data_IF_049928852554
#
_entry.id   IF_049928852554
#
_cell.length_a   1.000
_cell.length_b   1.000
_cell.length_c   1.000
_cell.angle_alpha   90.00
_cell.angle_beta   90.00
_cell.angle_gamma   90.00
#
_symmetry.space_group_name_H-M   'P 1'
#
loop_
_entity.id
_entity.type
_entity.pdbx_description
1 polymer ?
#
# COMPACT_ATOMS: atom_id res chain seq x y z
N UNK A 1 -80.48 -18.21 -34.96
CA UNK A 1 -82.04 -18.34 -34.14
C UNK A 1 -82.37 -20.08 -34.09
N UNK A 2 -82.39 -20.26 -32.68
CA UNK A 2 -82.98 -22.03 -31.94
C UNK A 2 -82.77 -22.30 -32.47
N UNK A 3 -82.26 -23.70 -31.91
CA UNK A 3 -82.22 -24.17 -30.32
C UNK A 3 -81.40 -25.23 -29.95
N UNK A 4 -81.29 -25.18 -28.70
CA UNK A 4 -80.71 -26.32 -27.79
C UNK A 4 -79.99 -27.26 -27.59
N UNK A 5 -79.16 -28.50 -27.31
CA UNK A 5 -78.69 -28.42 -25.93
C UNK A 5 -79.30 -29.74 -25.26
N UNK A 6 -78.36 -30.52 -24.93
CA UNK A 6 -77.99 -31.35 -23.58
C UNK A 6 -77.58 -32.37 -23.50
N UNK A 7 -75.99 -32.94 -23.00
CA UNK A 7 -75.83 -34.02 -21.91
C UNK A 7 -75.54 -35.78 -22.39
N UNK A 8 -74.70 -36.13 -21.90
CA UNK A 8 -74.22 -36.53 -21.00
C UNK A 8 -72.76 -37.42 -20.90
N UNK A 9 -71.76 -37.71 -19.47
CA UNK A 9 -70.61 -38.16 -19.19
C UNK A 9 -70.61 -39.70 -19.88
N UNK A 10 -69.46 -39.88 -18.97
CA UNK A 10 -68.94 -41.65 -18.84
C UNK A 10 -67.41 -41.28 -18.30
N UNK A 11 -67.38 -41.75 -17.15
CA UNK A 11 -66.18 -41.94 -16.39
C UNK A 11 -65.87 -43.47 -15.74
N UNK A 12 -64.73 -44.27 -16.39
CA UNK A 12 -63.78 -44.88 -15.42
C UNK A 12 -64.27 -46.21 -14.88
N UNK A 13 -63.39 -47.71 -14.90
CA UNK A 13 -62.60 -48.47 -14.22
C UNK A 13 -62.24 -49.71 -15.35
N UNK A 14 -61.16 -49.54 -15.13
CA UNK A 14 -59.53 -50.67 -14.40
C UNK A 14 -59.89 -52.10 -15.02
N UNK A 15 -58.84 -53.36 -14.95
CA UNK A 15 -57.47 -53.45 -14.51
C UNK A 15 -56.77 -54.85 -14.97
N UNK A 16 -56.06 -54.73 -15.84
CA UNK A 16 -54.69 -56.06 -15.37
C UNK A 16 -55.03 -57.39 -15.60
N UNK A 17 -54.05 -58.37 -16.27
CA UNK A 17 -52.77 -58.55 -16.33
C UNK A 17 -52.42 -59.89 -16.98
N UNK A 18 -50.99 -59.85 -16.97
CA UNK A 18 -50.23 -61.18 -17.11
C UNK A 18 -49.87 -61.87 -18.20
N UNK A 19 -48.27 -62.58 -18.33
CA UNK A 19 -47.77 -63.46 -19.96
C UNK A 19 -47.13 -64.35 -18.74
N UNK A 20 -46.74 -65.90 -19.63
CA UNK A 20 -45.96 -66.54 -19.34
C UNK A 20 -44.80 -66.75 -20.29
N UNK A 21 -43.72 -67.50 -20.47
CA UNK A 21 -42.38 -67.57 -21.29
C UNK A 21 -42.52 -69.02 -21.91
N UNK A 22 -41.00 -69.23 -22.62
CA UNK A 22 -40.27 -70.26 -23.08
C UNK A 22 -39.84 -70.29 -24.75
N UNK A 23 -38.71 -70.79 -24.84
CA UNK A 23 -37.20 -71.23 -25.10
C UNK A 23 -37.39 -71.57 -26.79
N UNK A 24 -36.74 -71.19 -27.75
CA UNK A 24 -35.18 -71.65 -28.38
C UNK A 24 -35.73 -71.94 -29.84
N UNK A 25 -35.50 -71.73 -30.87
CA UNK A 25 -34.37 -71.91 -31.94
C UNK A 25 -33.84 -71.35 -33.30
N UNK A 26 -32.58 -71.44 -33.52
CA UNK A 26 -32.05 -70.61 -34.49
C UNK A 26 -31.92 -71.33 -35.77
N UNK A 27 -32.32 -70.06 -36.79
CA UNK A 27 -30.75 -70.33 -38.13
C UNK A 27 -31.45 -69.48 -38.96
N UNK A 28 -30.18 -68.78 -39.67
CA UNK A 28 -29.75 -67.13 -39.70
C UNK A 28 -30.20 -66.74 -41.51
N UNK A 29 -30.99 -65.30 -41.18
CA UNK A 29 -30.45 -63.83 -42.49
C UNK A 29 -30.60 -63.05 -42.09
N UNK A 30 -30.12 -62.07 -42.24
CA UNK A 30 -30.25 -60.24 -42.50
C UNK A 30 -30.72 -59.45 -41.20
N UNK A 31 -30.27 -58.19 -41.33
CA UNK A 31 -30.93 -57.51 -40.87
C UNK A 31 -31.24 -56.94 -39.61
N UNK A 32 -30.20 -55.93 -38.53
CA UNK A 32 -30.39 -54.77 -37.89
C UNK A 32 -30.93 -55.09 -36.59
N UNK A 33 -30.05 -54.60 -35.55
CA UNK A 33 -29.68 -53.36 -35.48
C UNK A 33 -28.57 -53.33 -34.06
N UNK A 34 -29.02 -52.18 -33.31
CA UNK A 34 -27.48 -51.30 -32.53
C UNK A 34 -26.43 -51.04 -32.83
N UNK A 35 -26.41 -49.76 -32.80
CA UNK A 35 -25.15 -48.83 -33.01
C UNK A 35 -24.70 -48.61 -31.39
N UNK A 36 -24.06 -49.43 -31.18
CA UNK A 36 -22.85 -48.49 -30.22
C UNK A 36 -21.41 -48.13 -30.59
N UNK A 37 -22.04 -46.82 -31.73
CA UNK A 37 -20.48 -46.51 -32.02
C UNK A 37 -20.05 -45.50 -30.91
N UNK A 38 -18.84 -45.37 -30.47
CA UNK A 38 -18.33 -44.22 -29.63
C UNK A 38 -18.62 -43.12 -29.84
N UNK A 39 -19.60 -42.58 -29.57
CA UNK A 39 -19.35 -40.55 -29.53
C UNK A 39 -18.66 -40.51 -27.78
N UNK A 40 -17.15 -40.14 -28.42
CA UNK A 40 -16.63 -39.70 -27.31
C UNK A 40 -17.03 -38.13 -27.23
N UNK A 41 -17.92 -38.01 -25.85
CA UNK A 41 -17.59 -36.79 -25.61
C UNK A 41 -16.96 -35.89 -25.40
N UNK A 42 -17.15 -34.66 -26.01
CA UNK A 42 -16.39 -33.42 -25.80
C UNK A 42 -16.16 -33.00 -24.11
N UNK A 43 -14.58 -34.08 -23.62
CA UNK A 43 -14.72 -33.80 -22.29
C UNK A 43 -14.97 -32.29 -22.29
N UNK A 44 -15.71 -31.61 -21.09
CA UNK A 44 -15.52 -30.33 -20.63
C UNK A 44 -14.68 -29.84 -21.08
N UNK A 45 -14.32 -28.95 -21.92
CA UNK A 45 -13.19 -27.98 -22.67
C UNK A 45 -13.07 -27.55 -21.36
N UNK A 46 -11.68 -27.45 -20.01
CA UNK A 46 -11.10 -26.79 -19.40
C UNK A 46 -11.28 -25.68 -19.80
N UNK A 47 -11.94 -24.60 -19.45
CA UNK A 47 -11.55 -23.33 -20.03
C UNK A 47 -10.41 -23.08 -18.90
N UNK A 48 -9.38 -23.43 -18.88
CA UNK A 48 -7.82 -23.03 -18.54
C UNK A 48 -7.90 -21.60 -18.86
N UNK A 49 -7.60 -20.52 -17.84
CA UNK A 49 -6.92 -19.61 -17.99
C UNK A 49 -5.88 -19.04 -19.08
N UNK A 50 -6.35 -19.00 -20.06
CA UNK A 50 -5.24 -17.75 -20.95
C UNK A 50 -5.58 -16.44 -20.78
N UNK A 51 -4.88 -15.99 -19.33
CA UNK A 51 -5.67 -14.50 -18.92
C UNK A 51 -4.68 -13.70 -19.89
N UNK A 52 -5.34 -13.09 -21.40
CA UNK A 52 -4.34 -12.01 -21.62
C UNK A 52 -4.33 -10.81 -20.87
N UNK A 53 -3.57 -10.89 -20.26
CA UNK A 53 -2.93 -9.80 -19.23
C UNK A 53 -3.31 -8.33 -20.30
N UNK A 54 -4.18 -7.33 -20.11
CA UNK A 54 -4.29 -6.46 -20.64
C UNK A 54 -2.39 -5.78 -20.04
N UNK A 55 -1.97 -5.29 -21.52
CA UNK A 55 -0.76 -4.67 -21.66
C UNK A 55 -0.61 -3.58 -20.69
N UNK A 56 -1.53 -2.33 -20.80
CA UNK A 56 -1.97 -1.66 -20.30
C UNK A 56 -1.88 -1.55 -18.69
N UNK A 57 -2.19 -2.73 -17.43
CA UNK A 57 -1.94 -2.89 -16.60
C UNK A 57 -0.61 -3.66 -16.15
N UNK A 58 -0.30 -4.37 -16.39
CA UNK A 58 1.33 -4.83 -16.16
C UNK A 58 2.26 -3.73 -16.32
N UNK A 59 1.84 -2.48 -17.72
CA UNK A 59 2.92 -1.82 -18.01
C UNK A 59 2.83 -0.50 -16.80
N UNK A 60 1.58 -0.15 -16.02
CA UNK A 60 0.99 0.71 -15.10
C UNK A 60 1.36 -0.13 -13.74
N UNK A 61 1.74 -1.30 -13.73
CA UNK A 61 2.43 -1.84 -12.46
C UNK A 61 4.19 -1.93 -12.14
N UNK A 62 4.51 -1.72 -13.23
CA UNK A 62 6.07 -1.44 -13.65
C UNK A 62 6.23 -0.27 -13.18
N UNK A 63 5.47 0.97 -13.61
CA UNK A 63 5.33 2.27 -13.53
C UNK A 63 5.32 2.58 -12.07
N UNK A 64 4.29 2.11 -11.31
CA UNK A 64 4.07 2.80 -10.12
C UNK A 64 5.47 2.06 -9.29
N UNK A 65 5.92 0.76 -9.55
CA UNK A 65 6.55 -0.05 -8.69
C UNK A 65 7.71 0.45 -7.90
N UNK A 66 7.88 0.57 -6.99
CA UNK A 66 9.45 1.51 -6.35
C UNK A 66 10.63 0.66 -7.31
N UNK A 67 11.42 1.83 -7.80
CA UNK A 67 12.68 1.20 -8.97
C UNK A 67 13.71 0.73 -8.00
N UNK A 68 13.86 0.98 -6.51
CA UNK A 68 14.79 0.57 -5.48
C UNK A 68 13.76 0.41 -4.24
N UNK A 69 14.00 -1.15 -3.71
CA UNK A 69 13.54 -1.09 -1.97
C UNK A 69 14.35 0.58 -1.37
N UNK A 70 13.81 1.57 -1.51
CA UNK A 70 13.67 2.25 -0.34
C UNK A 70 12.75 1.72 0.49
N UNK A 71 12.86 1.31 1.84
CA UNK A 71 12.22 1.35 3.07
C UNK A 71 11.24 2.55 2.74
N UNK A 72 10.43 1.88 2.39
CA UNK A 72 9.10 2.38 2.81
C UNK A 72 8.68 2.61 3.96
N UNK A 73 8.91 1.52 4.53
CA UNK A 73 9.06 0.90 5.77
C UNK A 73 9.34 1.37 7.01
N UNK A 74 10.89 2.09 6.35
CA UNK A 74 11.48 2.75 7.51
C UNK A 74 11.00 3.99 7.67
N UNK A 75 9.56 4.19 8.86
CA UNK A 75 8.78 5.58 9.25
C UNK A 75 8.91 6.29 7.97
N UNK A 76 8.01 6.60 7.51
CA UNK A 76 7.01 8.26 7.08
C UNK A 76 7.88 9.08 7.90
N UNK A 77 8.89 9.54 7.28
CA UNK A 77 9.39 11.08 7.45
C UNK A 77 8.46 12.54 7.48
N UNK A 78 6.74 12.34 7.80
CA UNK A 78 6.40 13.00 8.34
C UNK A 78 7.02 13.37 9.54
N UNK A 79 7.66 14.30 9.54
CA UNK A 79 8.24 15.57 11.32
C UNK A 79 6.54 15.26 11.51
N UNK A 80 7.09 14.48 13.03
CA UNK A 80 5.92 14.36 13.91
C UNK A 80 4.79 15.75 13.95
N UNK A 81 3.90 15.49 13.11
CA UNK A 81 2.78 16.96 12.55
C UNK A 81 2.27 17.39 14.17
N UNK A 82 2.94 17.52 15.34
CA UNK A 82 2.67 17.49 16.60
C UNK A 82 3.83 17.42 17.28
N UNK A 83 4.67 18.85 17.20
CA UNK A 83 5.83 19.09 17.77
C UNK A 83 5.37 18.61 20.08
N UNK A 84 6.33 17.90 20.41
CA UNK A 84 5.52 17.08 21.53
C UNK A 84 7.35 17.92 22.34
N UNK A 85 8.47 18.55 21.58
CA UNK A 85 9.60 19.08 22.65
C UNK A 85 9.83 19.62 24.04
N UNK A 86 8.31 19.94 24.32
CA UNK A 86 8.24 21.10 25.33
C UNK A 86 7.58 19.79 26.30
N UNK A 87 6.97 18.77 26.03
CA UNK A 87 6.71 17.76 27.03
C UNK A 87 7.21 16.82 27.66
N UNK A 88 7.42 16.50 28.91
CA UNK A 88 7.88 15.51 29.87
C UNK A 88 7.02 14.61 29.85
N UNK A 89 7.97 13.30 30.65
CA UNK A 89 7.59 12.11 29.98
C UNK A 89 5.87 11.63 30.92
N UNK A 90 6.24 12.19 31.64
CA UNK A 90 4.85 12.37 32.40
C UNK A 90 3.66 12.84 31.56
N UNK A 91 3.76 14.07 31.21
CA UNK A 91 2.86 14.22 29.95
C UNK A 91 2.78 13.65 29.37
N UNK A 92 3.68 12.93 28.95
CA UNK A 92 3.43 12.22 27.33
C UNK A 92 2.71 10.78 27.52
N UNK A 93 3.13 10.17 28.68
CA UNK A 93 2.38 9.31 29.01
C UNK A 93 0.88 9.35 29.57
N UNK A 94 0.14 10.30 30.33
CA UNK A 94 -0.53 10.86 30.35
C UNK A 94 -1.54 10.89 28.89
N UNK A 95 -0.78 11.53 28.12
CA UNK A 95 -1.92 11.66 27.05
C UNK A 95 -1.65 10.62 26.20
N UNK A 96 -0.65 9.82 26.10
CA UNK A 96 -0.66 8.52 25.54
C UNK A 96 -2.28 7.45 25.88
N UNK A 97 -1.97 7.64 27.83
CA UNK A 97 -3.33 6.91 27.90
C UNK A 97 -4.66 7.45 27.90
N UNK A 98 -4.75 8.74 27.52
CA UNK A 98 -5.64 9.40 26.93
C UNK A 98 -6.55 9.31 25.18
N UNK A 99 -5.05 9.36 24.98
CA UNK A 99 -5.33 8.79 23.07
C UNK A 99 -5.65 7.56 22.67
N UNK A 100 -5.15 6.59 23.58
CA UNK A 100 -5.65 5.25 23.57
C UNK A 100 -7.13 4.43 23.78
N UNK A 101 -7.94 5.95 24.63
CA UNK A 101 -8.93 5.43 24.77
C UNK A 101 -10.21 5.34 23.34
N UNK A 102 -9.61 6.56 22.57
CA UNK A 102 -10.34 6.66 21.08
C UNK A 102 -10.38 5.61 20.23
N UNK A 103 -11.28 5.21 19.67
CA UNK A 103 -11.79 3.70 19.32
C UNK A 103 -11.40 4.05 17.56
N UNK A 104 -11.41 5.10 16.95
CA UNK A 104 -10.75 4.98 15.57
C UNK A 104 -9.24 5.30 15.84
N UNK A 105 -8.32 4.20 15.48
CA UNK A 105 -7.41 4.30 14.95
C UNK A 105 -6.87 4.99 14.23
N UNK A 106 -7.43 5.27 13.06
CA UNK A 106 -6.88 5.88 11.90
C UNK A 106 -6.97 7.41 12.20
N UNK A 107 -7.12 8.15 13.40
CA UNK A 107 -7.37 9.31 13.66
C UNK A 107 -6.46 9.49 14.73
N UNK A 108 -5.73 8.54 15.65
CA UNK A 108 -4.90 8.50 16.36
C UNK A 108 -3.85 7.71 16.08
N UNK A 109 -3.07 7.32 15.13
CA UNK A 109 -1.93 6.68 14.55
C UNK A 109 -1.18 7.80 14.60
N UNK A 110 -0.90 8.96 13.99
CA UNK A 110 0.22 9.71 14.11
C UNK A 110 0.36 10.34 15.49
N UNK A 111 -0.81 10.69 16.19
CA UNK A 111 0.22 11.25 17.46
C UNK A 111 0.76 10.30 18.68
N UNK A 112 -0.11 8.55 17.69
CA UNK A 112 0.51 7.81 19.47
C UNK A 112 2.21 7.75 18.61
N UNK A 113 2.15 7.44 17.08
CA UNK A 113 3.92 7.21 16.80
C UNK A 113 4.61 8.32 17.32
N UNK A 114 4.13 9.81 16.98
CA UNK A 114 4.67 10.65 17.67
C UNK A 114 4.78 11.11 19.42
N UNK A 115 3.95 10.42 19.93
CA UNK A 115 4.30 10.10 21.77
C UNK A 115 5.01 9.42 21.42
N UNK A 116 5.41 8.48 21.26
CA UNK A 116 6.33 7.04 21.39
C UNK A 116 7.73 7.42 21.01
N UNK A 117 8.26 8.51 19.57
CA UNK A 117 9.38 8.73 19.47
C UNK A 117 9.76 9.62 19.88
N UNK A 118 9.09 10.59 20.91
CA UNK A 118 9.65 11.54 21.80
C UNK A 118 9.74 10.95 23.38
N UNK A 119 8.90 9.98 23.75
CA UNK A 119 9.02 9.65 25.10
C UNK A 119 10.20 8.36 25.16
N UNK A 120 10.52 7.63 23.73
CA UNK A 120 11.44 6.84 23.44
C UNK A 120 12.74 7.78 23.84
N UNK A 121 12.70 8.92 23.38
CA UNK A 121 13.97 10.15 23.39
C UNK A 121 14.28 10.19 24.55
N UNK A 122 13.11 11.20 25.21
CA UNK A 122 13.44 11.00 26.87
C UNK A 122 14.18 10.48 27.51
N UNK A 123 13.17 8.92 27.77
CA UNK A 123 13.93 7.19 28.27
C UNK A 123 14.95 7.14 28.20
N UNK A 124 15.79 7.62 26.64
CA UNK A 124 17.14 7.17 26.49
C UNK A 124 17.67 8.16 26.91
N UNK A 125 17.58 9.55 26.81
CA UNK A 125 18.56 10.74 27.85
C UNK A 125 18.35 10.46 29.50
N UNK A 126 17.03 9.93 30.00
CA UNK A 126 17.46 9.55 31.67
C UNK A 126 18.27 8.28 31.57
N UNK A 127 18.22 7.19 30.76
CA UNK A 127 18.71 5.77 30.98
C UNK A 127 20.60 6.47 30.58
N UNK A 128 20.76 7.20 30.05
CA UNK A 128 22.38 7.46 29.68
C UNK A 128 22.50 8.36 30.94
N UNK A 129 21.79 9.33 31.46
CA UNK A 129 22.18 10.05 32.71
C UNK A 129 21.92 8.98 33.70
N UNK A 130 21.72 8.32 33.96
CA UNK A 130 21.63 7.07 35.22
C UNK A 130 22.98 6.10 34.32
N UNK A 131 23.41 5.75 33.07
CA UNK A 131 24.42 4.86 33.66
C UNK A 131 26.09 6.03 34.06
N UNK A 132 25.31 6.93 33.43
CA UNK A 132 26.44 8.15 33.90
C UNK A 132 27.32 8.21 35.32
N UNK A 133 25.87 8.77 35.62
CA UNK A 133 25.77 8.22 37.92
C UNK A 133 26.53 6.88 38.19
N UNK A 134 25.82 5.50 37.35
CA UNK A 134 26.84 4.34 37.91
C UNK A 134 27.88 4.47 37.43
N UNK A 135 28.75 4.76 36.49
CA UNK A 135 30.07 4.94 36.11
C UNK A 135 30.81 6.05 36.94
N UNK A 136 30.03 7.10 37.62
CA UNK A 136 30.50 7.76 38.60
C UNK A 136 30.64 7.71 39.95
N UNK A 137 29.96 6.89 40.06
CA UNK A 137 30.00 5.80 41.78
C UNK A 137 31.06 4.61 41.31
N UNK A 138 31.63 4.53 40.30
CA UNK A 138 32.80 3.36 40.11
C UNK A 138 31.92 1.84 40.04
N UNK A 139 31.17 1.69 38.98
CA UNK A 139 30.36 1.09 38.57
C UNK A 139 31.03 0.61 37.04
N UNK A 140 31.22 -0.80 36.52
CA UNK A 140 31.67 -0.71 35.00
C UNK A 140 30.23 -0.74 34.76
N UNK A 141 30.08 -0.03 33.14
CA UNK A 141 29.35 0.10 32.38
C UNK A 141 28.75 -1.10 31.48
N UNK A 142 29.30 -2.24 31.46
CA UNK A 142 28.60 -3.54 30.69
C UNK A 142 27.92 -4.16 31.78
N UNK A 143 28.26 -3.62 33.40
CA UNK A 143 27.39 -4.21 34.35
C UNK A 143 26.00 -3.65 34.91
N UNK A 144 25.73 -2.37 33.79
CA UNK A 144 24.45 -1.65 34.25
C UNK A 144 23.39 -1.98 33.77
N UNK A 145 22.69 -2.16 34.13
CA UNK A 145 20.86 -3.34 34.25
C UNK A 145 19.95 -2.49 34.15
N UNK A 146 19.09 -1.69 33.61
CA UNK A 146 18.13 -1.02 33.27
C UNK A 146 16.73 -1.72 33.89
N UNK A 147 16.31 -0.73 35.07
CA UNK A 147 14.89 -1.20 35.54
C UNK A 147 13.94 -0.32 35.38
N UNK A 148 12.90 -0.47 34.75
CA UNK A 148 11.94 0.56 34.06
C UNK A 148 11.06 1.25 35.50
N UNK A 149 11.20 2.29 34.94
CA UNK A 149 10.61 2.98 36.45
C UNK A 149 9.15 3.03 36.22
N UNK A 150 8.02 3.66 36.81
CA UNK A 150 6.70 3.32 36.63
C UNK A 150 6.07 4.31 35.36
N UNK A 151 6.25 5.36 34.90
CA UNK A 151 6.15 6.16 33.52
C UNK A 151 6.20 4.80 32.81
N UNK A 152 7.61 4.37 32.54
CA UNK A 152 8.21 2.96 31.42
C UNK A 152 6.83 2.17 31.35
N UNK A 153 6.35 1.95 32.68
CA UNK A 153 5.35 0.22 32.92
C UNK A 153 4.06 1.19 32.49
N UNK A 154 3.58 2.00 33.10
CA UNK A 154 2.47 2.64 32.23
C UNK A 154 2.43 2.76 30.77
N UNK A 155 3.50 3.58 29.55
CA UNK A 155 3.43 3.97 28.77
C UNK A 155 3.50 2.46 27.97
N UNK A 156 4.12 1.12 28.67
CA UNK A 156 4.38 -0.41 28.40
C UNK A 156 2.71 -0.77 28.26
N UNK A 157 1.96 -0.40 28.76
CA UNK A 157 0.59 -0.55 29.21
C UNK A 157 -0.31 0.14 28.43
N UNK A 158 -0.37 1.31 28.33
CA UNK A 158 -0.88 2.07 27.24
C UNK A 158 -0.76 1.63 25.86
N UNK A 159 0.27 1.49 25.53
CA UNK A 159 0.71 1.36 24.32
C UNK A 159 0.73 0.05 23.82
N UNK A 160 0.87 -1.35 24.52
CA UNK A 160 -0.32 -2.15 24.69
C UNK A 160 -1.72 -2.16 24.30
N UNK A 161 -2.29 -1.62 24.55
CA UNK A 161 -3.91 -1.34 24.22
C UNK A 161 -4.08 -0.94 23.25
N UNK A 162 -2.99 0.50 22.68
CA UNK A 162 -3.32 0.65 21.28
C UNK A 162 -2.41 -0.33 20.32
N UNK A 163 -2.11 -1.35 20.57
CA UNK A 163 -1.07 -2.56 19.69
C UNK A 163 -2.54 -3.60 19.47
N UNK A 164 -2.83 -4.00 20.57
CA UNK A 164 -4.24 -4.97 20.76
C UNK A 164 -5.50 -3.79 19.40
N UNK A 165 -5.54 -2.89 19.87
CA UNK A 165 -6.54 -2.06 19.24
C UNK A 165 -6.02 -2.05 17.54
N UNK A 166 -5.21 -1.76 17.46
CA UNK A 166 -4.49 -1.88 15.84
C UNK A 166 -4.37 -2.94 15.29
N UNK A 167 -4.47 -4.02 15.86
CA UNK A 167 -4.37 -5.41 15.60
C UNK A 167 -6.19 -6.09 15.55
N UNK A 168 -6.91 -5.70 15.68
CA UNK A 168 -7.95 -5.99 15.32
C UNK A 168 -8.75 -5.20 14.95
N UNK A 169 -8.24 -3.67 14.46
CA UNK A 169 -8.84 -2.97 13.53
C UNK A 169 -8.49 -3.50 12.42
N UNK A 170 -6.63 -3.86 12.24
CA UNK A 170 -6.15 -4.27 11.05
C UNK A 170 -6.83 -5.67 10.63
N UNK A 171 -7.28 -6.56 11.63
CA UNK A 171 -8.11 -8.10 11.27
C UNK A 171 -9.55 -6.99 10.31
N UNK A 172 -10.25 -6.45 11.12
CA UNK A 172 -11.27 -6.13 10.35
C UNK A 172 -11.50 -5.45 8.88
N UNK A 173 -10.39 -4.98 9.07
CA UNK A 173 -9.65 -4.35 7.18
C UNK A 173 -9.53 -5.28 6.24
N UNK A 174 -8.88 -6.49 7.27
CA UNK A 174 -8.79 -7.47 6.41
C UNK A 174 -9.87 -8.30 5.57
N UNK A 175 -10.87 -8.37 6.56
CA UNK A 175 -12.12 -8.85 6.32
C UNK A 175 -13.25 -8.56 5.70
N UNK A 176 -13.41 -6.94 5.75
CA UNK A 176 -13.83 -6.04 4.65
C UNK A 176 -13.27 -6.06 3.66
N UNK A 177 -11.76 -6.22 3.07
CA UNK A 177 -10.99 -6.54 1.96
C UNK A 177 -11.91 -8.00 1.41
N UNK A 178 -11.70 -8.81 2.21
CA UNK A 178 -11.83 -10.35 1.23
C UNK A 178 -13.49 -10.31 1.19
N UNK A 179 -14.60 -9.69 2.02
CA UNK A 179 -15.73 -8.92 1.71
C UNK A 179 -16.02 -8.88 0.39
N UNK A 180 -14.90 -7.05 0.24
CA UNK A 180 -15.16 -6.95 -1.03
C UNK A 180 -14.58 -7.92 -2.27
N UNK A 181 -13.54 -8.41 -2.24
CA UNK A 181 -13.32 -9.45 -3.12
C UNK A 181 -14.58 -10.62 -3.65
N UNK A 182 -15.00 -10.63 -2.58
CA UNK A 182 -16.07 -11.47 -3.14
C UNK A 182 -17.51 -10.91 -4.10
N UNK A 183 -17.75 -9.89 -3.26
CA UNK A 183 -18.78 -8.88 -4.46
C UNK A 183 -17.92 -8.54 -5.83
N UNK A 184 -17.09 -8.45 -5.41
CA UNK A 184 -16.30 -8.02 -7.24
C UNK A 184 -16.40 -9.18 -8.03
N UNK A 185 -16.14 -10.44 -7.29
CA UNK A 185 -16.11 -11.98 -7.67
C UNK A 185 -17.70 -12.28 -8.63
N UNK A 186 -18.48 -11.52 -7.21
CA UNK A 186 -20.14 -11.79 -7.82
C UNK A 186 -20.69 -10.95 -8.99
N UNK A 187 -19.94 -9.74 -8.95
CA UNK A 187 -20.41 -8.95 -10.14
C UNK A 187 -19.90 -9.31 -11.57
N UNK A 188 -18.67 -10.35 -11.76
CA UNK A 188 -18.05 -10.40 -12.85
C UNK A 188 -18.96 -12.05 -13.32
N UNK A 189 -19.25 -12.56 -12.17
CA UNK A 189 -20.69 -13.71 -13.17
C UNK A 189 -21.72 -13.01 -12.99
N UNK A 190 -22.19 -12.36 -12.33
CA UNK A 190 -23.77 -11.41 -13.01
C UNK A 190 -23.30 -10.78 -14.40
N UNK A 191 -22.10 -9.94 -15.32
CA UNK A 191 -21.76 -9.60 -16.14
C UNK A 191 -21.51 -11.04 -16.83
N UNK A 192 -21.41 -12.09 -16.80
CA UNK A 192 -21.35 -13.21 -17.30
C UNK A 192 -22.47 -13.70 -18.20
N UNK A 193 -23.29 -13.64 -17.12
CA UNK A 193 -24.64 -14.06 -17.31
C UNK A 193 -25.41 -12.74 -18.07
N UNK A 194 -25.23 -11.88 -18.11
CA UNK A 194 -25.86 -10.78 -18.56
C UNK A 194 -25.32 -10.46 -20.05
N UNK A 195 -24.26 -11.05 -20.58
CA UNK A 195 -23.57 -11.34 -21.80
C UNK A 195 -24.29 -12.33 -22.46
N UNK A 196 -24.23 -13.39 -21.67
CA UNK A 196 -24.93 -14.49 -22.04
C UNK A 196 -26.40 -14.44 -22.69
N UNK A 197 -27.33 -13.47 -22.09
CA UNK A 197 -28.26 -12.99 -21.93
C UNK A 197 -29.14 -12.92 -23.01
N UNK A 198 -30.02 -13.30 -24.03
CA UNK A 198 -30.88 -12.74 -24.85
C UNK A 198 -31.97 -11.77 -24.62
N UNK A 199 -32.14 -11.07 -23.94
CA UNK A 199 -32.84 -9.85 -23.37
C UNK A 199 -32.89 -8.51 -24.18
N UNK A 200 -33.53 -7.83 -24.39
CA UNK A 200 -33.73 -6.48 -24.62
C UNK A 200 -32.54 -5.30 -24.58
N UNK A 201 -32.25 -5.08 -25.61
CA UNK A 201 -30.18 -3.92 -25.27
C UNK A 201 -30.84 -3.24 -24.63
N UNK A 202 -31.92 -2.66 -24.52
CA UNK A 202 -32.31 -1.16 -23.23
C UNK A 202 -31.88 -2.35 -21.68
N UNK A 203 -32.41 -3.12 -21.88
CA UNK A 203 -32.56 -3.57 -20.31
C UNK A 203 -31.32 -4.59 -20.14
N UNK A 204 -30.50 -5.11 -21.06
CA UNK A 204 -29.47 -5.52 -20.75
C UNK A 204 -28.18 -4.47 -20.23
N UNK A 205 -28.50 -3.11 -21.35
CA UNK A 205 -27.75 -1.43 -20.75
C UNK A 205 -28.03 -1.29 -19.47
N UNK A 206 -29.23 -0.94 -19.06
CA UNK A 206 -29.32 -0.53 -17.68
C UNK A 206 -29.05 -1.16 -16.85
N UNK A 207 -29.01 -2.79 -16.87
CA UNK A 207 -28.50 -3.95 -15.51
C UNK A 207 -26.40 -3.65 -15.77
N UNK A 208 -26.21 -3.46 -16.84
CA UNK A 208 -24.64 -2.99 -17.32
C UNK A 208 -24.19 -1.83 -16.00
N UNK A 209 -25.32 -0.97 -16.54
CA UNK A 209 -24.72 0.10 -15.30
C UNK A 209 -24.93 0.21 -14.53
N UNK A 210 -25.84 -0.74 -13.61
CA UNK A 210 -25.69 -0.93 -12.60
C UNK A 210 -24.93 -2.02 -11.79
N UNK A 211 -24.47 -2.88 -12.80
CA UNK A 211 -22.87 -3.48 -12.00
C UNK A 211 -21.87 -2.80 -12.34
N UNK A 212 -22.01 -1.92 -13.72
CA UNK A 212 -20.54 -1.06 -12.87
C UNK A 212 -20.48 -0.01 -11.98
N UNK A 213 -21.37 0.42 -11.90
CA UNK A 213 -21.83 1.36 -10.46
C UNK A 213 -21.53 1.04 -9.04
N UNK A 214 -22.08 -0.85 -8.99
CA UNK A 214 -21.66 -1.60 -8.14
C UNK A 214 -20.19 -1.44 -8.03
N UNK A 215 -19.48 -2.06 -8.77
CA UNK A 215 -18.21 -2.21 -9.00
C UNK A 215 -17.54 -0.99 -8.60
N UNK A 216 -17.96 -0.21 -8.82
CA UNK A 216 -16.78 1.51 -8.48
C UNK A 216 -17.22 1.47 -7.13
N UNK A 217 -18.37 1.70 -6.84
CA UNK A 217 -18.85 1.61 -5.11
C UNK A 217 -17.85 1.08 -4.20
N UNK A 218 -17.46 -0.58 -4.46
CA UNK A 218 -16.88 -1.24 -3.93
C UNK A 218 -15.36 -1.54 -3.32
N UNK A 219 -15.39 -0.97 -2.24
CA UNK A 219 -14.07 -0.50 -2.06
C UNK A 219 -12.66 -1.44 -1.94
N UNK A 220 -11.36 -1.31 -1.54
CA UNK A 220 -10.74 -1.81 -1.51
C UNK A 220 -10.69 -3.58 -1.54
N UNK A 221 -9.66 -4.13 -2.33
CA UNK A 221 -9.25 -5.88 -2.01
C UNK A 221 -8.49 -5.98 -1.79
N UNK A 222 -7.84 -7.37 -1.31
CA UNK A 222 -6.44 -8.20 -1.29
C UNK A 222 -5.91 -7.69 -2.37
N UNK A 223 -4.50 -6.92 -2.10
CA UNK A 223 -3.74 -6.42 -3.46
C UNK A 223 -3.17 -7.95 -4.66
N UNK A 224 -3.05 -8.83 -4.04
CA UNK A 224 -2.28 -9.58 -4.76
C UNK A 224 -3.73 -10.03 -5.59
N UNK A 225 -5.09 -9.98 -5.61
CA UNK A 225 -6.18 -10.03 -6.45
C UNK A 225 -6.66 -9.01 -7.30
N UNK A 226 -6.28 -7.91 -7.24
CA UNK A 226 -6.73 -6.43 -8.19
C UNK A 226 -6.54 -6.56 -9.08
N UNK A 227 -5.33 -7.20 -9.56
CA UNK A 227 -4.85 -7.04 -11.13
C UNK A 227 -5.80 -8.41 -12.01
N UNK A 228 -6.31 -9.25 -11.70
CA UNK A 228 -7.26 -10.42 -11.73
C UNK A 228 -8.29 -10.17 -12.01
N UNK A 229 -9.12 -9.40 -10.95
CA UNK A 229 -10.26 -9.25 -10.71
C UNK A 229 -10.25 -7.66 -11.95
N UNK A 230 -9.45 -6.69 -12.24
CA UNK A 230 -9.61 -5.88 -12.96
C UNK A 230 -9.22 -6.23 -14.46
N UNK A 231 -8.30 -7.22 -14.59
CA UNK A 231 -8.63 -8.02 -16.26
C UNK A 231 -9.73 -8.67 -16.39
N UNK A 232 -10.26 -9.13 -15.98
CA UNK A 232 -11.78 -9.56 -15.91
C UNK A 232 -12.62 -9.18 -16.41
N UNK A 233 -12.75 -7.81 -15.17
CA UNK A 233 -13.89 -6.61 -15.62
C UNK A 233 -13.82 -6.39 -16.52
N UNK A 234 -12.41 -5.79 -16.98
CA UNK A 234 -11.69 -5.08 -18.24
C UNK A 234 -12.38 -6.15 -19.76
N UNK A 235 -12.29 -7.06 -19.58
CA UNK A 235 -12.58 -8.23 -20.42
C UNK A 235 -14.26 -8.41 -20.59
N UNK A 236 -14.53 -8.62 -19.71
CA UNK A 236 -16.12 -8.64 -19.67
C UNK A 236 -16.75 -7.11 -20.01
N UNK A 237 -16.36 -6.33 -20.06
CA UNK A 237 -16.74 -5.19 -20.42
C UNK A 237 -16.78 -4.62 -21.84
N UNK A 238 -15.62 -5.36 -22.58
CA UNK A 238 -15.17 -5.34 -24.06
C UNK A 238 -16.03 -6.25 -24.50
N UNK A 239 -16.17 -7.73 -23.88
CA UNK A 239 -17.17 -8.35 -24.47
C UNK A 239 -18.65 -7.83 -24.66
N UNK A 240 -19.27 -7.45 -23.47
CA UNK A 240 -20.32 -6.35 -23.59
C UNK A 240 -20.66 -5.74 -25.13
N UNK A 241 -19.56 -4.41 -24.58
CA UNK A 241 -19.69 -3.45 -25.61
C UNK A 241 -19.55 -4.20 -26.84
N UNK A 242 -19.01 -5.19 -27.38
CA UNK A 242 -18.67 -6.59 -28.79
C UNK A 242 -20.30 -6.43 -29.23
N UNK A 243 -20.89 -7.03 -27.82
CA UNK A 243 -22.32 -7.36 -28.25
C UNK A 243 -22.95 -6.36 -28.62
N UNK A 244 -22.84 -5.35 -27.71
CA UNK A 244 -23.73 -4.21 -28.03
C UNK A 244 -24.00 -3.42 -29.51
N UNK A 245 -23.03 -3.90 -30.10
CA UNK A 245 -22.89 -3.31 -31.58
C UNK A 245 -24.32 -3.03 -32.50
N UNK A 246 -25.38 -3.38 -32.25
CA UNK A 246 -26.34 -2.93 -32.21
C UNK A 246 -27.42 -1.27 -32.02
N UNK A 247 -26.46 -0.74 -30.92
CA UNK A 247 -26.94 0.52 -30.92
C UNK A 247 -25.63 1.57 -31.14
N UNK A 248 -24.92 1.86 -31.72
CA UNK A 248 -23.86 2.53 -32.10
C UNK A 248 -23.84 3.79 -31.43
N UNK A 249 -24.76 4.80 -31.34
CA UNK A 249 -24.56 6.02 -30.55
C UNK A 249 -24.13 5.79 -28.86
N UNK A 250 -24.70 4.89 -27.75
CA UNK A 250 -24.58 4.94 -26.72
C UNK A 250 -23.15 4.33 -25.97
N UNK A 251 -22.62 3.57 -27.07
CA UNK A 251 -21.42 3.28 -27.13
C UNK A 251 -20.44 4.17 -27.57
N UNK A 252 -20.40 5.03 -28.51
CA UNK A 252 -19.65 6.13 -29.22
C UNK A 252 -19.54 7.10 -27.40
N UNK A 253 -20.92 7.59 -27.23
CA UNK A 253 -20.99 8.37 -26.08
C UNK A 253 -20.07 8.22 -24.83
N UNK A 254 -20.59 6.69 -24.22
CA UNK A 254 -19.50 6.20 -23.35
C UNK A 254 -18.10 5.93 -23.40
N UNK A 255 -17.59 5.56 -24.52
CA UNK A 255 -16.18 5.77 -25.06
C UNK A 255 -15.55 6.81 -25.16
N UNK A 256 -16.75 7.84 -25.73
CA UNK A 256 -16.13 9.64 -25.83
C UNK A 256 -16.20 9.89 -24.36
N UNK A 257 -16.79 10.13 -23.14
CA UNK A 257 -16.90 10.10 -21.67
C UNK A 257 -15.57 9.64 -21.09
N UNK A 258 -15.41 8.24 -21.57
CA UNK A 258 -14.03 7.64 -20.90
C UNK A 258 -12.75 8.51 -21.21
N UNK A 259 -12.70 8.96 -23.18
CA UNK A 259 -11.69 9.67 -23.47
C UNK A 259 -11.92 10.88 -22.68
N UNK A 260 -12.43 11.57 -22.65
CA UNK A 260 -12.95 13.45 -21.68
C UNK A 260 -12.08 13.00 -20.25
N UNK A 261 -12.22 11.69 -19.50
CA UNK A 261 -12.02 11.50 -18.14
C UNK A 261 -10.28 11.16 -18.50
N UNK A 262 -9.86 10.40 -19.67
CA UNK A 262 -8.92 9.98 -19.03
C UNK A 262 -7.24 11.39 -19.85
N UNK A 263 -8.23 11.82 -20.46
CA UNK A 263 -7.71 13.49 -20.92
C UNK A 263 -7.52 14.71 -19.55
N UNK A 264 -8.57 14.61 -19.05
CA UNK A 264 -8.89 15.29 -17.45
C UNK A 264 -7.13 14.78 -16.58
N UNK A 265 -7.43 12.96 -16.69
CA UNK A 265 -6.09 12.55 -15.74
C UNK A 265 -4.59 12.90 -16.16
N UNK A 266 -4.81 13.15 -17.94
CA UNK A 266 -3.14 13.34 -18.54
C UNK A 266 -2.91 14.81 -17.82
N UNK A 267 -3.86 15.51 -18.05
CA UNK A 267 -3.59 17.10 -17.50
C UNK A 267 -3.47 17.11 -15.94
N UNK A 268 -4.05 16.13 -15.34
CA UNK A 268 -3.73 16.57 -13.81
C UNK A 268 -2.73 15.84 -13.53
N UNK A 269 -1.90 14.58 -14.01
CA UNK A 269 -1.41 13.85 -14.10
C UNK A 269 0.59 14.93 -14.17
N UNK A 270 0.10 15.81 -15.28
CA UNK A 270 0.68 16.94 -16.08
C UNK A 270 1.23 18.24 -15.17
N UNK A 271 -0.01 17.99 -14.64
CA UNK A 271 0.25 19.43 -13.46
C UNK A 271 1.08 18.94 -12.36
N UNK A 272 1.32 17.61 -11.88
CA UNK A 272 1.97 17.40 -10.86
C UNK A 272 3.56 17.56 -11.04
N UNK A 273 4.13 17.71 -12.30
CA UNK A 273 5.36 18.53 -12.62
C UNK A 273 5.97 19.68 -11.95
N UNK A 274 4.40 20.30 -11.26
CA UNK A 274 4.73 21.25 -10.94
C UNK A 274 4.69 21.84 -9.49
N UNK A 275 4.78 20.93 -9.01
CA UNK A 275 4.09 20.34 -7.47
C UNK A 275 5.27 20.54 -6.50
N UNK A 276 5.70 21.30 -5.56
CA UNK A 276 7.29 21.01 -4.87
C UNK A 276 7.32 20.81 -4.37
N UNK A 277 6.71 19.15 -3.60
CA UNK A 277 6.81 18.23 -2.70
C UNK A 277 6.93 17.19 -3.24
N UNK A 278 7.68 16.37 -4.20
CA UNK A 278 8.13 15.27 -4.61
C UNK A 278 6.75 13.85 -3.74
N UNK A 279 7.24 14.10 -2.22
CA UNK A 279 6.11 12.77 -1.86
C UNK A 279 4.48 13.02 -1.76
N UNK A 280 4.14 14.04 -2.14
CA UNK A 280 2.54 14.85 -2.33
C UNK A 280 2.25 14.30 -4.24
N UNK A 281 3.32 14.61 -4.95
CA UNK A 281 3.50 14.56 -6.24
C UNK A 281 2.93 13.03 -6.56
N UNK A 282 3.83 12.53 -5.74
CA UNK A 282 3.98 10.75 -5.93
C UNK A 282 2.95 10.11 -5.47
N UNK A 283 2.31 10.44 -4.41
CA UNK A 283 0.89 9.90 -3.58
C UNK A 283 0.05 10.61 -4.42
N UNK A 284 -0.32 11.27 -4.98
CA UNK A 284 -0.90 11.92 -6.15
C UNK A 284 -1.48 11.32 -7.54
N UNK A 285 -0.29 11.20 -8.09
CA UNK A 285 0.37 9.81 -9.35
C UNK A 285 -0.41 8.39 -8.73
N UNK A 286 -0.11 7.65 -7.73
CA UNK A 286 -0.42 6.67 -7.56
C UNK A 286 -2.37 6.28 -7.36
N UNK A 287 -2.91 7.85 -7.23
CA UNK A 287 -4.10 7.68 -7.21
C UNK A 287 -4.55 8.02 -8.37
N UNK A 288 -4.11 8.20 -8.98
CA UNK A 288 -4.36 8.78 -10.78
C UNK A 288 -4.45 7.85 -11.31
N UNK A 289 -3.29 6.90 -11.52
CA UNK A 289 -3.37 5.62 -11.66
C UNK A 289 -4.18 4.40 -11.91
N UNK A 290 -5.05 4.44 -10.19
CA UNK A 290 -5.47 3.83 -9.62
C UNK A 290 -7.54 4.46 -10.88
N UNK A 291 -7.14 6.09 -10.50
CA UNK A 291 -8.39 6.51 -11.56
C UNK A 291 -8.72 5.98 -12.93
N UNK A 292 -7.29 5.88 -13.68
CA UNK A 292 -6.93 5.40 -14.95
C UNK A 292 -7.63 4.02 -15.04
N UNK A 293 -7.43 3.25 -13.90
CA UNK A 293 -7.66 1.80 -14.32
C UNK A 293 -8.97 1.69 -14.15
N UNK A 294 -9.82 2.61 -13.28
CA UNK A 294 -11.27 2.38 -13.07
C UNK A 294 -12.01 3.24 -14.42
N UNK A 295 -11.07 3.79 -15.46
CA UNK A 295 -11.98 4.62 -16.04
C UNK A 295 -12.21 3.24 -17.61
N UNK A 296 -13.12 2.90 -18.00
CA UNK A 296 -13.22 1.98 -19.41
C UNK A 296 -12.36 2.22 -20.62
N UNK A 297 -12.62 1.81 -21.31
CA UNK A 297 -11.94 1.41 -22.68
C UNK A 297 -12.23 3.12 -23.52
N UNK A 298 -11.38 3.62 -24.48
CA UNK A 298 -11.35 4.56 -25.06
C UNK A 298 -11.74 4.36 -26.87
N UNK A 299 -11.93 5.41 -27.52
CA UNK A 299 -12.02 5.48 -29.04
C UNK A 299 -10.33 4.62 -29.39
N UNK A 300 -10.62 3.71 -30.00
CA UNK A 300 -9.26 2.90 -30.42
C UNK A 300 -8.14 3.62 -31.42
N UNK A 301 -8.81 4.94 -32.10
CA UNK A 301 -7.67 5.40 -32.96
C UNK A 301 -6.81 6.68 -31.66
N UNK A 302 -7.66 6.50 -30.59
CA UNK A 302 -7.64 7.34 -29.09
C UNK A 302 -6.49 6.76 -28.40
N UNK A 303 -6.81 5.64 -28.04
CA UNK A 303 -6.28 4.65 -27.32
C UNK A 303 -4.55 4.79 -27.13
N UNK A 304 -3.79 4.47 -27.96
CA UNK A 304 -2.24 4.66 -28.04
C UNK A 304 -1.78 6.13 -27.22
N UNK A 305 -1.93 7.26 -28.22
CA UNK A 305 -2.16 8.65 -28.18
C UNK A 305 -2.60 8.74 -26.84
N UNK A 306 -3.66 8.42 -25.56
CA UNK A 306 -3.74 9.19 -24.60
C UNK A 306 -2.84 8.38 -23.45
N UNK A 307 -2.48 7.19 -24.25
CA UNK A 307 -1.93 6.37 -23.30
C UNK A 307 -0.39 6.64 -23.02
N UNK A 308 0.19 6.69 -24.50
CA UNK A 308 1.07 7.67 -24.02
C UNK A 308 1.43 8.65 -23.53
N UNK A 309 0.80 9.53 -23.52
CA UNK A 309 0.68 11.07 -23.00
C UNK A 309 0.57 10.43 -21.40
N UNK A 310 -0.09 9.88 -20.80
CA UNK A 310 -0.01 9.58 -19.57
C UNK A 310 1.04 8.89 -18.97
N UNK A 311 1.45 7.97 -19.93
CA UNK A 311 2.83 7.38 -19.39
C UNK A 311 3.87 8.27 -19.46
N UNK A 312 3.97 9.44 -20.34
CA UNK A 312 5.39 10.37 -20.30
C UNK A 312 5.23 10.83 -19.09
N UNK A 313 4.34 11.62 -18.48
CA UNK A 313 4.06 12.40 -17.65
C UNK A 313 4.40 11.48 -16.24
N UNK A 314 3.97 10.17 -16.12
CA UNK A 314 4.62 9.45 -15.29
C UNK A 314 5.87 9.20 -15.03
N UNK A 315 6.67 8.84 -16.03
CA UNK A 315 7.93 8.85 -16.35
C UNK A 315 8.76 9.72 -15.48
N UNK A 316 8.35 10.81 -16.19
CA UNK A 316 9.03 12.38 -15.60
C UNK A 316 9.07 12.19 -14.13
N UNK A 317 8.21 12.18 -13.77
CA UNK A 317 7.73 12.13 -12.18
C UNK A 317 8.44 11.30 -11.52
N UNK A 318 8.74 10.10 -12.09
CA UNK A 318 9.63 9.09 -11.65
C UNK A 318 10.77 9.03 -11.60
N UNK A 319 11.59 10.06 -12.77
CA UNK A 319 13.07 10.67 -12.80
C UNK A 319 13.00 11.25 -11.46
N UNK A 320 12.08 12.40 -11.62
CA UNK A 320 12.25 13.66 -10.72
C UNK A 320 12.19 13.44 -8.74
N UNK A 321 11.48 11.71 -8.86
CA UNK A 321 11.65 11.31 -7.67
C UNK A 321 12.88 10.40 -7.40
N UNK A 322 13.38 9.92 -8.59
CA UNK A 322 15.06 8.88 -8.30
C UNK A 322 16.03 10.53 -8.02
N UNK A 323 15.82 11.51 -8.87
CA UNK A 323 16.90 12.41 -8.91
C UNK A 323 16.63 13.23 -7.35
N UNK A 324 15.65 13.59 -6.73
CA UNK A 324 15.64 14.00 -5.83
C UNK A 324 16.11 13.70 -4.52
N UNK A 325 15.72 11.60 -4.32
CA UNK A 325 16.36 10.59 -3.61
C UNK A 325 17.62 11.08 -3.66
N UNK A 326 18.69 10.47 -5.09
CA UNK A 326 19.94 10.64 -5.04
C UNK A 326 20.58 11.68 -4.67
N UNK A 327 20.05 12.92 -5.01
CA UNK A 327 20.43 13.97 -4.62
C UNK A 327 20.32 13.74 -3.00
N UNK A 328 19.57 13.59 -2.11
CA UNK A 328 19.40 14.11 -0.64
C UNK A 328 20.29 13.12 -0.22
N UNK A 329 20.73 11.87 -0.80
CA UNK A 329 21.76 10.70 -0.39
C UNK A 329 22.97 11.13 -0.22
N UNK A 330 23.33 11.71 -1.53
CA UNK A 330 24.10 12.55 -1.82
C UNK A 330 24.51 13.68 -1.02
N UNK A 331 23.62 14.47 -0.61
CA UNK A 331 23.72 15.70 0.76
C UNK A 331 23.82 14.86 1.66
N UNK A 332 23.33 13.79 2.24
CA UNK A 332 23.64 13.57 3.56
C UNK A 332 24.99 12.65 3.02
N UNK A 333 25.63 12.08 2.47
CA UNK A 333 26.79 11.47 2.30
C UNK A 333 27.88 12.84 2.77
N UNK A 334 27.70 13.97 1.98
CA UNK A 334 28.73 14.95 2.02
C UNK A 334 28.27 15.52 3.18
N UNK A 335 27.91 15.70 4.18
CA UNK A 335 27.24 15.84 5.52
C UNK A 335 27.61 15.28 6.49
N UNK A 336 28.27 13.64 6.40
CA UNK A 336 28.76 12.48 6.81
C UNK A 336 30.13 12.95 6.81
N UNK A 337 30.63 13.50 5.22
CA UNK A 337 32.19 13.45 5.31
C UNK A 337 32.83 14.26 5.95
N UNK A 338 31.50 15.71 6.05
CA UNK A 338 32.03 17.05 6.73
C UNK A 338 32.38 16.56 8.33
N UNK A 339 31.33 15.84 8.78
CA UNK A 339 31.26 15.24 10.25
C UNK A 339 32.69 14.52 11.05
N UNK A 340 33.13 13.33 9.63
CA UNK A 340 34.24 12.70 10.10
C UNK A 340 35.20 13.69 10.15
N UNK A 341 35.97 14.47 9.25
CA UNK A 341 36.42 15.46 9.36
C UNK A 341 36.76 16.21 10.28
N UNK A 342 35.42 17.22 11.13
CA UNK A 342 35.02 17.56 12.28
C UNK A 342 35.81 16.45 13.44
N UNK A 343 35.57 14.84 13.44
CA UNK A 343 35.54 14.04 14.51
C UNK A 343 37.70 13.93 14.25
N UNK A 344 37.76 13.90 12.93
CA UNK A 344 39.49 13.71 12.71
C UNK A 344 40.25 15.19 13.72
N UNK A 345 39.78 16.43 13.26
CA UNK A 345 40.04 17.66 13.66
C UNK A 345 40.03 17.70 15.56
N UNK A 346 38.76 16.99 15.86
CA UNK A 346 38.76 17.45 17.38
C UNK A 346 40.01 16.34 17.88
N UNK A 347 40.08 14.97 17.40
CA UNK A 347 40.40 14.08 17.76
C UNK A 347 42.00 14.57 17.93
N UNK A 348 42.72 15.57 16.50
CA UNK A 348 43.79 15.73 16.68
C UNK A 348 44.27 16.87 17.62
N UNK A 349 43.12 17.94 17.53
CA UNK A 349 43.43 19.12 19.22
C UNK A 349 43.41 18.43 20.45
N UNK A 350 42.89 17.00 20.61
CA UNK A 350 42.49 16.05 22.15
C UNK A 350 43.87 15.47 21.88
N UNK A 351 44.78 15.36 21.05
CA UNK A 351 46.24 14.77 21.22
C UNK A 351 46.92 15.54 21.42
N UNK A 352 47.00 16.79 21.67
CA UNK A 352 48.22 17.88 21.47
C UNK A 352 48.42 18.03 22.62
N UNK A 353 50.02 17.68 23.00
CA UNK A 353 50.73 18.12 24.33
C UNK A 353 50.87 19.79 24.44
N UNK A 354 49.23 20.42 25.68
CA UNK A 354 49.27 21.90 25.70
C UNK A 354 50.19 22.04 26.97
N UNK A 355 50.93 23.06 26.99
CA UNK A 355 51.77 23.46 28.46
C UNK A 355 51.49 24.63 28.77
N UNK A 356 50.43 25.22 28.64
CA UNK A 356 50.43 27.03 28.79
C UNK A 356 48.51 27.00 28.41
N UNK A 357 48.55 27.96 29.70
CA UNK A 357 47.15 28.36 29.88
C UNK A 357 46.73 29.05 28.24
N UNK A 358 47.41 29.73 27.71
CA UNK A 358 46.97 30.43 26.49
C UNK A 358 46.32 29.79 25.95
N UNK A 359 47.51 28.43 25.48
CA UNK A 359 47.33 27.73 24.71
C UNK A 359 46.10 26.67 24.46
N UNK A 360 46.00 26.30 25.76
CA UNK A 360 44.25 25.76 26.42
C UNK A 360 43.33 26.59 25.70
N UNK A 361 43.31 28.22 26.06
CA UNK A 361 41.85 29.18 25.72
C UNK A 361 41.92 29.15 24.29
N UNK A 362 43.09 29.01 23.33
CA UNK A 362 42.98 28.96 22.22
C UNK A 362 42.33 27.85 21.11
N UNK A 363 43.15 26.94 22.07
CA UNK A 363 42.15 25.47 21.40
C UNK A 363 40.89 25.08 22.09
N UNK A 364 40.57 25.73 22.87
CA UNK A 364 39.21 25.62 23.52
C UNK A 364 38.33 26.78 22.69
N UNK A 365 38.75 27.17 21.94
CA UNK A 365 37.91 28.41 21.14
C UNK A 365 38.03 27.36 19.69
N UNK A 366 38.82 26.87 19.18
CA UNK A 366 38.86 25.87 18.18
C UNK A 366 38.19 24.88 18.19
N UNK A 367 37.82 24.14 19.32
CA UNK A 367 37.15 22.99 19.89
C UNK A 367 35.61 23.49 19.60
N UNK A 368 34.92 24.77 20.19
CA UNK A 368 33.85 25.38 20.34
C UNK A 368 33.61 25.71 18.57
N UNK A 369 34.04 26.43 18.26
CA UNK A 369 34.06 26.88 16.52
C UNK A 369 33.94 25.27 15.55
N UNK A 370 34.24 24.40 16.01
CA UNK A 370 34.61 23.16 15.69
C UNK A 370 32.92 22.36 15.80
N UNK A 371 32.31 22.84 16.94
CA UNK A 371 31.01 22.36 17.31
C UNK A 371 29.97 22.98 16.89
N UNK A 372 30.21 24.84 16.77
CA UNK A 372 29.45 25.67 15.76
C UNK A 372 29.05 25.02 14.49
N UNK A 373 30.35 24.94 13.67
CA UNK A 373 30.40 23.76 12.10
C UNK A 373 29.20 22.88 12.50
N UNK A 374 29.73 21.86 13.51
CA UNK A 374 29.14 20.53 13.57
C UNK A 374 27.27 20.95 13.66
N UNK A 375 27.02 21.88 14.03
CA UNK A 375 25.63 22.20 14.02
C UNK A 375 25.04 22.60 13.36
N UNK A 376 25.56 23.02 12.25
CA UNK A 376 25.48 23.95 10.91
C UNK A 376 25.39 22.75 9.42
N UNK A 377 25.84 21.69 9.99
CA UNK A 377 26.20 20.59 8.99
C UNK A 377 24.98 20.11 9.23
N UNK A 378 23.95 19.39 7.99
CA UNK A 378 22.75 19.15 7.76
C UNK A 378 23.02 17.45 8.23
N UNK A 379 22.10 16.63 8.40
CA UNK A 379 21.76 15.14 9.00
C UNK A 379 23.10 14.24 7.99
N UNK A 380 23.76 13.31 8.40
CA UNK A 380 24.07 12.09 8.10
C UNK A 380 23.06 11.41 7.98
N UNK A 381 23.37 10.32 7.07
CA UNK A 381 22.81 8.72 6.93
C UNK A 381 22.20 8.37 7.97
N UNK A 382 20.96 7.70 7.96
CA UNK A 382 20.15 7.96 9.22
C UNK A 382 21.35 6.94 10.14
N UNK A 383 21.62 5.84 9.60
CA UNK A 383 22.26 3.67 9.42
C UNK A 383 24.20 4.52 10.26
N UNK A 384 24.61 5.75 10.09
CA UNK A 384 25.66 6.08 10.37
C UNK A 384 25.37 7.51 11.28
N UNK A 385 24.44 8.69 11.78
CA UNK A 385 24.15 9.84 11.94
C UNK A 385 24.72 9.26 13.63
N UNK A 386 23.99 8.14 14.06
CA UNK A 386 24.63 7.92 15.79
C UNK A 386 25.44 7.43 16.44
N UNK A 387 26.26 6.88 15.44
CA UNK A 387 27.81 6.85 15.43
C UNK A 387 28.97 7.75 15.01
N UNK A 388 28.24 8.35 14.14
CA UNK A 388 29.52 9.98 14.00
C UNK A 388 29.39 11.51 15.28
N UNK A 389 28.25 10.96 15.69
CA UNK A 389 27.64 11.70 16.94
C UNK A 389 28.27 11.41 18.52
N UNK A 390 28.32 9.94 18.54
CA UNK A 390 28.97 9.26 20.10
C UNK A 390 30.29 9.39 19.20
N UNK A 391 31.12 9.29 18.33
CA UNK A 391 32.46 9.72 17.89
C UNK A 391 32.81 11.00 18.26
N UNK A 392 32.23 12.14 17.58
CA UNK A 392 32.52 13.52 17.83
C UNK A 392 32.73 13.81 19.33
N UNK A 393 31.27 13.47 20.41
CA UNK A 393 30.95 13.58 21.22
C UNK A 393 32.11 13.31 22.35
N UNK A 394 32.29 11.73 22.20
CA UNK A 394 34.01 11.22 22.60
C UNK A 394 35.48 12.59 22.73
N UNK A 395 35.42 12.54 21.92
CA UNK A 395 36.75 13.81 21.59
C UNK A 395 36.83 14.96 22.34
N UNK A 396 35.07 15.62 21.71
CA UNK A 396 35.05 16.55 23.06
C UNK A 396 35.33 16.42 24.38
N UNK A 397 34.85 15.43 25.10
CA UNK A 397 34.76 15.17 26.51
C UNK A 397 36.07 14.67 26.98
N UNK A 398 36.88 14.09 26.37
CA UNK A 398 38.31 13.86 26.34
C UNK A 398 39.22 15.19 26.80
N UNK A 399 39.02 16.01 25.58
CA UNK A 399 39.85 17.08 25.71
C UNK A 399 39.12 18.33 26.86
N UNK A 400 38.13 18.39 27.03
CA UNK A 400 37.63 19.13 28.50
C UNK A 400 38.07 18.91 29.27
N UNK A 401 38.23 17.06 29.60
CA UNK A 401 38.35 16.26 30.97
C UNK A 401 39.89 16.49 31.38
N UNK A 402 40.82 16.46 29.40
CA UNK A 402 42.11 16.49 30.23
C UNK A 402 42.50 18.08 30.51
N UNK A 403 41.58 19.04 30.31
CA UNK A 403 41.35 20.60 30.37
C UNK A 403 41.49 20.88 31.67
N UNK A 404 40.35 19.91 32.59
CA UNK A 404 39.95 20.28 33.85
C UNK A 404 41.27 20.95 34.98
N UNK A 405 41.85 19.78 34.73
CA UNK A 405 43.03 20.42 36.00
C UNK A 405 44.09 21.60 35.82
N UNK A 406 44.18 22.29 34.64
CA UNK A 406 44.71 23.56 34.40
C UNK A 406 43.51 24.65 34.25
N UNK A 407 42.10 24.51 34.92
CA UNK A 407 41.34 25.80 34.70
C UNK A 407 41.20 26.27 36.27
N UNK A 408 42.27 25.73 37.07
CA UNK A 408 42.42 26.39 38.52
C UNK A 408 43.58 27.48 38.56
#
# INVERSE_FOLDING_TARGET
VNQTADSQKLTAADTLAIRNGIASNQLPAEEVPAGKQKKESPKPEKLSAELIKPKEASEIQQLIAPDQPFDDDEDDDDEPEHDFSSLNKLQLVEMLEETVQEVDISKIKMQVSAIKVFFLKLNKEDIELEIEQFIADGGDKESYTHVDDPLETRFKAAFGKYKESKAHFNELLEKQKQENLQLKNTILDELKVLIASEETLKKTYDEFKVLQDKWKSIGQVPAGEVNNLWNNYHFLVEKFFDKVKINRELRDLDLKKNLESKIELCEKAEELLLEKSITKSFKLLQKYHDEWKEIGPVPQDKKDEIWDRFKVATDKINVLRREHYAQLQEEQMTNYEAKVALCEKAEEISTENLNSVSSWQKKSNEVSELFKVWKSIGQAPKKLNDEIWHRFKASMDNFFDVKKPFSV
#
